data_IF_519067090909
#
_entry.id   IF_519067090909
#
_cell.length_a   1.000
_cell.length_b   1.000
_cell.length_c   1.000
_cell.angle_alpha   90.00
_cell.angle_beta   90.00
_cell.angle_gamma   90.00
#
_symmetry.space_group_name_H-M   'P 1'
#
loop_
_entity.id
_entity.type
_entity.pdbx_description
1 polymer ?
#
# COMPACT_ATOMS: atom_id res chain seq x y z
N UNK A 1 -29.48 5.02 23.85
CA UNK A 1 -29.25 4.30 24.73
C UNK A 1 -28.04 4.59 25.27
N UNK A 2 -28.03 4.57 26.31
CA UNK A 2 -26.45 4.86 26.84
C UNK A 2 -25.92 3.34 27.40
N UNK A 3 -24.68 3.26 26.60
CA UNK A 3 -24.01 1.65 26.67
C UNK A 3 -22.84 2.23 27.46
N UNK A 4 -23.08 1.75 28.90
CA UNK A 4 -21.87 1.93 30.43
C UNK A 4 -21.30 0.83 29.78
N UNK A 5 -19.75 1.08 29.79
CA UNK A 5 -18.66 0.24 29.61
C UNK A 5 -17.98 -0.31 30.81
N UNK A 6 -17.66 -1.17 31.32
CA UNK A 6 -17.09 -1.94 32.14
C UNK A 6 -15.74 -1.18 32.80
N UNK A 7 -15.29 -1.05 34.14
CA UNK A 7 -14.58 -0.78 34.64
C UNK A 7 -13.38 -1.18 34.56
N UNK A 8 -12.29 -0.81 33.36
CA UNK A 8 -10.85 -1.23 33.75
C UNK A 8 -10.65 -1.06 32.21
N UNK A 9 -11.06 -1.12 31.42
CA UNK A 9 -10.66 -1.20 29.99
C UNK A 9 -10.03 0.23 29.62
N UNK A 10 -8.32 0.26 29.47
CA UNK A 10 -7.56 1.82 28.87
C UNK A 10 -8.35 2.02 27.39
N UNK A 11 -8.96 1.80 26.85
CA UNK A 11 -10.02 2.00 25.90
C UNK A 11 -10.91 3.01 26.13
N UNK A 12 -11.69 2.79 27.30
CA UNK A 12 -12.57 3.71 27.92
C UNK A 12 -11.83 5.23 27.84
N UNK A 13 -11.28 5.16 29.00
CA UNK A 13 -10.88 6.61 29.45
C UNK A 13 -9.64 7.53 28.21
N UNK A 14 -9.03 6.53 27.51
CA UNK A 14 -8.67 7.47 26.12
C UNK A 14 -9.93 7.86 25.08
N UNK A 15 -11.10 6.95 25.07
CA UNK A 15 -12.28 7.71 24.19
C UNK A 15 -13.05 8.32 25.02
N UNK A 16 -12.87 8.62 26.56
CA UNK A 16 -13.56 9.74 26.91
C UNK A 16 -13.09 10.90 27.77
N UNK A 17 -13.38 11.78 26.54
CA UNK A 17 -12.71 13.37 26.60
C UNK A 17 -13.12 13.90 27.41
N UNK A 18 -14.00 13.91 28.12
CA UNK A 18 -14.37 14.35 29.30
C UNK A 18 -14.22 13.82 30.77
N UNK A 19 -13.46 12.60 30.74
CA UNK A 19 -13.60 12.25 31.62
C UNK A 19 -14.08 11.29 32.88
N UNK A 20 -15.75 11.72 32.27
CA UNK A 20 -16.97 11.28 33.03
C UNK A 20 -17.21 10.10 33.42
N UNK A 21 -16.49 9.16 32.65
CA UNK A 21 -16.60 7.49 33.01
C UNK A 21 -18.00 6.95 31.62
N UNK A 22 -18.68 7.88 31.02
CA UNK A 22 -19.32 7.57 30.08
C UNK A 22 -19.29 7.87 28.31
N UNK A 23 -18.99 7.04 27.79
CA UNK A 23 -19.04 7.46 26.50
C UNK A 23 -20.68 8.12 26.37
N UNK A 24 -20.32 9.38 25.68
CA UNK A 24 -21.34 9.64 24.96
C UNK A 24 -22.12 9.70 23.65
N UNK A 25 -22.92 9.58 22.69
CA UNK A 25 -23.76 9.65 21.70
C UNK A 25 -22.79 10.23 21.23
N UNK A 26 -22.18 11.80 21.27
CA UNK A 26 -21.55 12.05 20.79
C UNK A 26 -19.80 12.42 20.45
N UNK A 27 -19.69 11.47 21.78
CA UNK A 27 -17.80 11.11 21.17
C UNK A 27 -18.16 9.55 20.22
N UNK A 28 -18.85 8.79 20.38
CA UNK A 28 -19.24 7.93 19.59
C UNK A 28 -19.21 8.09 18.10
N UNK A 29 -19.55 9.33 17.67
CA UNK A 29 -19.98 9.90 16.56
C UNK A 29 -18.68 10.01 15.98
N UNK A 30 -17.71 11.22 17.25
CA UNK A 30 -16.60 11.75 16.38
C UNK A 30 -15.07 10.94 16.85
N UNK A 31 -15.42 10.23 16.87
CA UNK A 31 -14.68 8.26 16.70
C UNK A 31 -14.90 7.61 15.69
N UNK A 32 -15.77 7.45 15.09
CA UNK A 32 -16.24 7.13 14.19
C UNK A 32 -15.72 7.93 13.30
N UNK A 33 -16.09 9.23 12.99
CA UNK A 33 -16.07 9.74 11.74
C UNK A 33 -13.86 10.24 11.58
N UNK A 34 -13.46 10.16 12.93
CA UNK A 34 -11.79 9.87 13.09
C UNK A 34 -11.04 8.49 12.35
N UNK A 35 -12.38 7.45 12.93
CA UNK A 35 -11.65 5.97 12.36
C UNK A 35 -11.99 6.28 10.61
N UNK A 36 -12.81 6.64 10.38
CA UNK A 36 -13.41 7.05 8.49
C UNK A 36 -12.23 7.59 8.26
N UNK A 37 -12.22 8.61 8.80
CA UNK A 37 -10.91 9.67 8.40
C UNK A 37 -9.61 9.24 8.14
N UNK A 38 -9.25 8.09 8.80
CA UNK A 38 -7.84 7.70 8.59
C UNK A 38 -7.76 6.36 7.99
N UNK A 39 -8.72 5.86 8.13
CA UNK A 39 -9.03 4.97 6.80
C UNK A 39 -8.64 5.16 5.43
N UNK A 40 -9.28 6.65 5.28
CA UNK A 40 -9.67 6.75 3.84
C UNK A 40 -8.19 7.52 3.66
N UNK A 41 -7.28 7.76 4.76
CA UNK A 41 -5.77 8.51 4.48
C UNK A 41 -5.07 7.42 3.98
N UNK A 42 -5.01 6.38 5.06
CA UNK A 42 -4.69 4.89 4.58
C UNK A 42 -4.73 4.35 3.28
N UNK A 43 -6.08 4.51 2.76
CA UNK A 43 -6.65 4.29 1.40
C UNK A 43 -5.67 4.51 0.03
N UNK A 44 -5.87 6.35 0.59
CA UNK A 44 -4.68 7.37 -0.53
C UNK A 44 -3.66 7.07 -0.31
N UNK A 45 -2.42 6.93 0.74
CA UNK A 45 -1.90 6.58 0.60
C UNK A 45 -1.04 5.14 0.14
N UNK A 46 -2.07 3.76 0.05
CA UNK A 46 -2.05 3.05 -0.28
C UNK A 46 -1.95 3.18 -2.12
N UNK A 47 -3.00 4.02 -2.23
CA UNK A 47 -3.03 4.33 -4.17
C UNK A 47 -1.71 4.87 -4.45
N UNK A 48 -1.52 6.13 -3.79
CA UNK A 48 0.23 6.67 -4.33
C UNK A 48 1.43 5.90 -4.07
N UNK A 49 0.82 4.99 -3.00
CA UNK A 49 2.57 3.56 -3.31
C UNK A 49 2.37 2.62 -4.34
N UNK A 50 0.95 2.39 -4.96
CA UNK A 50 0.71 1.68 -6.27
C UNK A 50 1.12 2.94 -7.59
N UNK A 51 0.19 3.93 -7.63
CA UNK A 51 1.17 4.59 -8.77
C UNK A 51 2.54 4.64 -8.56
N UNK A 52 2.89 4.93 -7.72
CA UNK A 52 4.68 4.79 -7.79
C UNK A 52 5.53 3.89 -7.81
N UNK A 53 5.07 2.52 -7.52
CA UNK A 53 5.72 1.78 -8.29
C UNK A 53 5.58 1.38 -9.57
N UNK A 54 4.37 1.55 -10.08
CA UNK A 54 4.28 1.70 -11.70
C UNK A 54 4.90 1.92 -12.39
N UNK A 55 5.19 3.25 -11.98
CA UNK A 55 5.99 4.40 -12.98
C UNK A 55 7.47 4.15 -12.54
N UNK A 56 7.71 3.20 -11.43
CA UNK A 56 8.93 3.11 -11.10
C UNK A 56 9.95 1.52 -12.24
N UNK A 57 8.62 0.37 -12.57
CA UNK A 57 8.95 -0.33 -12.94
C UNK A 57 8.65 0.08 -14.23
N UNK A 58 7.49 0.87 -14.69
CA UNK A 58 7.82 1.43 -16.30
C UNK A 58 9.10 2.17 -16.39
N UNK A 59 9.68 3.06 -15.79
CA UNK A 59 10.91 3.58 -16.02
C UNK A 59 12.17 2.59 -16.30
N UNK A 60 12.50 1.94 -14.76
CA UNK A 60 13.51 1.22 -14.99
C UNK A 60 13.67 0.12 -16.61
N UNK A 61 12.88 -0.47 -16.73
CA UNK A 61 12.62 -1.25 -18.30
C UNK A 61 13.08 -0.04 -19.08
N UNK A 62 12.11 0.80 -19.23
CA UNK A 62 12.46 2.02 -20.07
C UNK A 62 13.98 2.15 -20.33
N UNK A 63 14.64 2.88 -19.46
CA UNK A 63 15.75 3.03 -19.57
C UNK A 63 16.89 1.39 -19.14
N UNK A 64 16.67 0.50 -19.31
CA UNK A 64 17.52 -1.13 -19.26
C UNK A 64 17.35 -0.71 -20.98
N UNK A 65 16.33 -0.69 -21.56
CA UNK A 65 16.18 -0.64 -23.29
C UNK A 65 16.61 0.17 -23.81
N UNK A 66 16.56 1.61 -23.26
CA UNK A 66 17.42 2.65 -23.98
C UNK A 66 19.00 2.98 -23.87
N UNK A 67 19.38 2.43 -22.75
CA UNK A 67 21.01 1.63 -22.45
C UNK A 67 21.43 0.89 -23.71
N UNK A 68 20.48 -0.58 -23.69
CA UNK A 68 21.10 -1.30 -24.70
C UNK A 68 21.35 -1.11 -25.95
N UNK A 69 20.13 0.42 -26.40
CA UNK A 69 20.11 0.93 -27.62
C UNK A 69 21.57 1.86 -28.07
N UNK A 70 21.92 2.10 -27.35
CA UNK A 70 23.10 3.01 -26.70
C UNK A 70 24.53 2.31 -27.97
N UNK A 71 25.55 3.21 -28.43
CA UNK A 71 26.39 2.45 -28.85
C UNK A 71 27.67 2.25 -27.94
N UNK A 72 27.18 3.04 -26.53
CA UNK A 72 28.27 2.39 -25.76
C UNK A 72 28.15 0.84 -25.30
N UNK A 73 27.38 0.44 -25.85
CA UNK A 73 27.66 -1.19 -25.14
C UNK A 73 27.75 -2.06 -26.35
N UNK A 74 28.87 -2.92 -26.58
CA UNK A 74 29.57 -3.78 -27.44
C UNK A 74 28.56 -4.58 -28.12
N UNK A 75 28.54 -5.18 -28.97
CA UNK A 75 28.02 -5.86 -29.11
C UNK A 75 28.00 -7.42 -28.52
N UNK A 76 29.33 -7.88 -28.14
CA UNK A 76 29.57 -8.29 -27.57
C UNK A 76 29.07 -9.03 -25.88
N UNK A 77 28.65 -7.85 -26.04
CA UNK A 77 28.77 -7.37 -24.38
C UNK A 77 27.01 -7.50 -24.21
N UNK A 78 26.25 -7.45 -25.14
CA UNK A 78 24.66 -7.71 -25.74
C UNK A 78 24.11 -8.95 -25.23
N UNK A 79 25.06 -9.78 -26.02
CA UNK A 79 24.85 -11.45 -25.75
C UNK A 79 24.67 -11.80 -24.36
N UNK A 80 25.82 -11.58 -24.04
CA UNK A 80 26.08 -11.92 -22.11
C UNK A 80 24.85 -10.96 -21.32
N UNK A 81 24.73 -9.66 -21.60
CA UNK A 81 24.21 -8.93 -20.95
C UNK A 81 22.35 -9.35 -21.12
N UNK A 82 21.67 -9.99 -22.44
CA UNK A 82 20.81 -10.43 -22.56
C UNK A 82 20.12 -11.56 -21.35
N UNK A 83 21.29 -12.90 -21.33
CA UNK A 83 20.76 -13.82 -20.47
C UNK A 83 20.90 -13.22 -18.85
N UNK A 84 21.33 -12.29 -18.12
CA UNK A 84 21.40 -11.85 -17.13
C UNK A 84 19.75 -10.83 -17.58
N UNK A 85 19.37 -10.07 -18.29
CA UNK A 85 18.17 -9.07 -18.70
C UNK A 85 17.54 -9.97 -18.59
N UNK A 86 16.92 -10.55 -19.30
CA UNK A 86 15.48 -11.72 -19.15
C UNK A 86 15.49 -12.15 -17.47
N UNK A 87 16.52 -12.90 -17.15
CA UNK A 87 15.98 -13.14 -15.56
C UNK A 87 15.89 -12.19 -14.70
N UNK A 88 16.56 -10.86 -14.81
CA UNK A 88 16.22 -9.52 -14.31
C UNK A 88 14.93 -9.54 -14.12
N UNK A 89 14.55 -9.03 -15.71
CA UNK A 89 13.13 -8.75 -16.33
C UNK A 89 11.96 -9.66 -15.74
N UNK A 90 12.10 -10.73 -15.46
CA UNK A 90 11.30 -11.96 -15.15
C UNK A 90 10.97 -11.45 -13.85
N UNK A 91 12.25 -11.42 -12.67
CA UNK A 91 12.17 -11.06 -11.50
C UNK A 91 11.28 -10.08 -11.00
N UNK A 92 11.75 -8.78 -11.87
CA UNK A 92 10.63 -7.60 -11.65
C UNK A 92 9.55 -8.11 -11.50
N UNK A 93 8.92 -8.40 -12.96
CA UNK A 93 7.68 -9.07 -12.90
C UNK A 93 7.09 -9.52 -12.15
N UNK A 94 7.67 -10.66 -11.35
CA UNK A 94 7.32 -11.37 -10.73
C UNK A 94 6.80 -10.71 -9.25
N UNK A 95 7.90 -10.09 -8.85
CA UNK A 95 7.88 -9.02 -7.92
C UNK A 95 6.58 -7.82 -8.03
N UNK A 96 6.26 -6.95 -8.83
CA UNK A 96 5.12 -6.56 -9.22
C UNK A 96 3.88 -7.27 -9.38
N UNK A 97 3.76 -8.52 -9.93
CA UNK A 97 2.77 -9.34 -9.85
C UNK A 97 2.14 -9.59 -8.81
N UNK A 98 3.16 -9.97 -7.88
CA UNK A 98 3.09 -10.42 -5.98
C UNK A 98 2.40 -9.38 -5.87
N UNK A 99 3.03 -7.77 -5.97
CA UNK A 99 2.03 -6.68 -5.17
C UNK A 99 0.88 -6.65 -5.43
N UNK A 100 0.84 -6.52 -7.33
CA UNK A 100 -0.65 -6.24 -7.37
C UNK A 100 -1.45 -7.34 -7.19
N UNK A 101 -1.39 -8.72 -7.28
CA UNK A 101 -2.17 -9.93 -6.84
C UNK A 101 -2.79 -9.84 -5.83
N UNK A 102 -1.66 -9.44 -4.31
CA UNK A 102 -2.17 -9.43 -3.42
C UNK A 102 -2.91 -8.55 -2.89
N UNK A 103 -2.86 -7.24 -3.33
CA UNK A 103 -3.96 -5.80 -3.33
C UNK A 103 -5.12 -6.12 -3.69
N UNK A 104 -5.22 -7.30 -4.80
CA UNK A 104 -6.40 -7.52 -6.02
C UNK A 104 -6.96 -8.45 -4.93
N UNK A 105 -6.37 -9.52 -4.43
CA UNK A 105 -7.09 -10.81 -3.21
C UNK A 105 -7.50 -9.73 -2.04
N UNK A 106 -7.13 -9.03 -1.73
CA UNK A 106 -7.27 -8.40 -0.28
C UNK A 106 -8.53 -7.40 -0.45
N UNK A 107 -8.46 -7.02 -2.43
CA UNK A 107 -10.00 -5.98 -2.18
C UNK A 107 -10.89 -6.99 -2.49
N UNK A 108 -10.85 -8.47 -3.06
CA UNK A 108 -12.13 -9.13 -3.20
C UNK A 108 -12.94 -9.82 -1.94
N UNK A 109 -11.49 -9.98 -0.84
CA UNK A 109 -12.06 -10.92 0.53
C UNK A 109 -12.69 -9.97 1.00
N UNK A 110 -12.87 -8.56 1.24
CA UNK A 110 -13.57 -7.76 1.89
C UNK A 110 -14.74 -7.20 1.37
N UNK A 111 -15.00 -7.89 0.27
CA UNK A 111 -16.23 -7.68 -0.57
C UNK A 111 -17.45 -8.95 -0.51
N UNK A 112 -17.65 -9.55 0.82
CA UNK A 112 -18.65 -10.74 1.37
C UNK A 112 -18.72 -10.19 2.30
#
# INVERSE_FOLDING_TARGET
MTKTTEPGSKLAEQLDKNSDGVLSDQELHDLKMQERMMRLADEDAKRDQQRYMVWFSAISVTVYIAILMTPIVPLERVDMLQSVGTTWLISNMGIVGAFIGFNAIKKNGNGK
#
